data_IF_868216902856
#
_entry.id   IF_868216902856
#
_cell.length_a   1.000
_cell.length_b   1.000
_cell.length_c   1.000
_cell.angle_alpha   90.00
_cell.angle_beta   90.00
_cell.angle_gamma   90.00
#
_symmetry.space_group_name_H-M   'P 1'
#
loop_
_entity.id
_entity.type
_entity.pdbx_description
1 polymer ?
#
# COMPACT_ATOMS: atom_id res chain seq x y z
N UNK A 1 -10.47 -8.12 -19.92
CA UNK A 1 -11.27 -7.97 -19.49
C UNK A 1 -11.83 -6.97 -18.49
N UNK A 2 -13.38 -6.40 -18.95
CA UNK A 2 -13.79 -4.85 -18.26
C UNK A 2 -14.23 -5.59 -17.21
N UNK A 3 -13.32 -5.19 -16.01
CA UNK A 3 -14.03 -5.43 -14.92
C UNK A 3 -15.01 -3.85 -14.25
N UNK A 4 -16.34 -4.32 -13.77
CA UNK A 4 -17.03 -3.23 -13.53
C UNK A 4 -16.73 -3.41 -12.08
N UNK A 5 -16.04 -2.41 -11.78
CA UNK A 5 -15.92 -1.51 -10.10
C UNK A 5 -17.61 -0.97 -9.81
N UNK A 6 -17.87 -1.34 -8.15
CA UNK A 6 -18.96 -0.73 -7.61
C UNK A 6 -18.90 0.22 -7.73
N UNK A 7 -19.20 1.49 -7.62
CA UNK A 7 -18.75 3.00 -7.68
C UNK A 7 -18.64 3.46 -6.08
N UNK A 8 -19.02 2.91 -5.42
CA UNK A 8 -19.06 3.07 -3.83
C UNK A 8 -17.91 2.38 -3.06
N UNK A 9 -17.32 1.33 -3.77
CA UNK A 9 -16.42 0.54 -3.11
C UNK A 9 -14.89 0.88 -2.83
N UNK A 10 -14.70 0.95 -1.56
CA UNK A 10 -13.60 1.86 -0.99
C UNK A 10 -12.37 0.95 -0.34
N UNK A 11 -11.59 0.60 -0.46
CA UNK A 11 -10.27 0.24 0.46
C UNK A 11 -10.41 0.44 1.42
N UNK A 12 -10.22 2.58 1.70
CA UNK A 12 -10.02 3.03 2.98
C UNK A 12 -10.99 2.89 3.97
N UNK A 13 -12.67 2.74 3.60
CA UNK A 13 -14.01 2.43 4.22
C UNK A 13 -13.38 1.31 5.02
N UNK A 14 -13.03 -0.07 4.31
CA UNK A 14 -13.15 -1.29 4.84
C UNK A 14 -12.06 -1.23 6.21
N UNK A 15 -11.09 -0.50 6.62
CA UNK A 15 -10.41 -0.04 7.22
C UNK A 15 -10.86 0.46 8.01
N UNK A 16 -11.82 0.92 8.85
CA UNK A 16 -12.53 2.12 9.36
C UNK A 16 -13.45 1.33 10.76
N UNK A 17 -13.34 -0.05 10.24
CA UNK A 17 -14.06 -0.80 11.73
C UNK A 17 -13.44 -1.31 11.83
N UNK A 18 -11.93 -1.30 12.09
CA UNK A 18 -11.11 -1.09 13.96
C UNK A 18 -10.37 -0.18 13.68
N UNK A 19 -10.63 0.93 14.91
CA UNK A 19 -10.27 2.06 15.55
C UNK A 19 -9.38 2.55 16.24
N UNK A 20 -8.38 2.41 15.34
CA UNK A 20 -7.19 3.09 16.42
C UNK A 20 -6.14 3.08 15.40
N UNK A 21 -5.45 3.81 14.21
CA UNK A 21 -4.43 4.20 13.43
C UNK A 21 -4.22 6.04 13.43
N UNK A 22 -2.70 5.37 12.63
CA UNK A 22 -2.10 6.62 12.23
C UNK A 22 -2.60 7.60 11.42
N UNK A 23 -2.80 8.42 11.20
CA UNK A 23 -3.52 9.32 10.05
C UNK A 23 -2.63 9.82 9.29
N UNK A 24 -2.16 9.10 7.87
CA UNK A 24 -1.21 9.50 7.22
C UNK A 24 -2.37 10.26 6.17
N UNK A 25 -1.45 11.43 6.16
CA UNK A 25 -1.60 13.17 5.83
C UNK A 25 -0.95 13.46 4.74
N UNK A 26 0.06 13.38 4.46
CA UNK A 26 0.78 14.07 3.19
C UNK A 26 1.03 13.14 2.32
N UNK A 27 1.34 13.33 0.83
CA UNK A 27 1.48 13.23 -0.34
C UNK A 27 3.12 12.25 0.14
N UNK A 28 4.04 12.58 0.57
CA UNK A 28 5.57 12.52 0.61
C UNK A 28 5.28 11.26 1.53
N UNK A 29 5.03 11.20 2.70
CA UNK A 29 4.55 10.36 3.92
C UNK A 29 3.88 9.33 2.67
N UNK A 30 3.16 9.07 2.24
CA UNK A 30 2.66 7.94 1.01
C UNK A 30 3.25 6.96 0.42
N UNK A 31 3.90 7.89 -0.23
CA UNK A 31 5.08 7.48 -0.91
C UNK A 31 6.06 6.73 -0.75
N UNK A 32 6.85 7.45 0.65
CA UNK A 32 8.13 6.96 1.45
C UNK A 32 7.13 5.31 2.07
N UNK A 33 6.04 5.22 2.41
CA UNK A 33 5.05 4.20 3.09
C UNK A 33 5.29 3.49 1.70
N UNK A 34 4.92 3.59 0.77
CA UNK A 34 4.40 2.25 -0.57
C UNK A 34 5.91 2.24 -0.93
N UNK A 35 6.75 2.76 -1.38
CA UNK A 35 8.05 2.83 -1.76
C UNK A 35 8.42 1.09 -0.78
N UNK A 36 8.53 1.71 0.52
CA UNK A 36 8.79 0.12 2.09
C UNK A 36 8.06 -1.10 1.55
N UNK A 37 7.11 -0.57 1.17
CA UNK A 37 5.90 -1.85 1.29
C UNK A 37 6.38 -2.57 -0.10
N UNK A 38 6.61 -1.44 -1.35
CA UNK A 38 7.33 -2.38 -2.60
C UNK A 38 9.13 -3.05 -2.07
N UNK A 39 9.43 -2.47 -1.43
CA UNK A 39 10.47 -3.12 -1.35
C UNK A 39 10.96 -4.32 -0.59
N UNK A 40 9.94 -4.71 0.07
CA UNK A 40 9.53 -6.18 0.39
C UNK A 40 10.18 -7.07 -0.43
N UNK A 41 9.39 -6.63 -1.65
CA UNK A 41 9.75 -8.11 -2.83
C UNK A 41 11.06 -7.61 -3.37
N UNK A 42 11.87 -6.49 -3.69
CA UNK A 42 12.16 -5.97 -4.62
C UNK A 42 13.62 -6.12 -3.58
N UNK A 43 13.92 -5.85 -1.88
CA UNK A 43 15.04 -6.12 -1.30
C UNK A 43 14.88 -7.22 -0.28
N UNK A 44 14.11 -7.69 -0.26
CA UNK A 44 13.60 -8.98 1.04
C UNK A 44 12.99 -10.10 0.53
N UNK A 45 13.11 -9.94 -0.77
CA UNK A 45 12.37 -11.30 -1.91
C UNK A 45 11.02 -11.54 -1.43
N UNK A 46 9.92 -10.58 -1.09
CA UNK A 46 9.04 -11.53 -0.69
C UNK A 46 7.92 -12.04 -2.28
N UNK A 47 8.10 -13.01 -2.05
CA UNK A 47 6.86 -13.26 -2.95
C UNK A 47 5.22 -13.23 -2.42
N UNK A 48 4.46 -12.17 -3.25
CA UNK A 48 3.44 -11.59 -3.48
C UNK A 48 2.44 -10.98 -4.56
N UNK A 49 1.38 -11.01 -3.80
CA UNK A 49 0.34 -10.82 -4.76
C UNK A 49 0.32 -8.78 -4.36
N UNK A 50 0.39 -7.80 -5.12
CA UNK A 50 0.24 -6.70 -5.26
C UNK A 50 -1.08 -6.01 -6.37
N UNK A 51 -2.05 -5.13 -5.53
CA UNK A 51 -2.77 -4.21 -5.97
C UNK A 51 -2.28 -2.62 -5.21
N UNK A 52 -1.96 -1.92 -6.33
CA UNK A 52 -1.61 -0.44 -6.12
C UNK A 52 -2.53 0.30 -6.84
N UNK A 53 -3.21 1.37 -6.42
CA UNK A 53 -3.73 2.59 -7.09
C UNK A 53 -3.34 3.52 -7.08
N UNK A 54 -3.09 4.22 -8.71
CA UNK A 54 -2.30 5.51 -8.81
C UNK A 54 -3.15 6.74 -8.93
N UNK A 55 -4.34 6.24 -8.92
CA UNK A 55 -5.74 7.09 -9.33
C UNK A 55 -5.78 7.43 -10.66
N UNK A 56 -4.72 7.83 -11.46
CA UNK A 56 -4.42 8.47 -12.58
C UNK A 56 -3.19 7.73 -13.41
N UNK A 57 -3.43 7.23 -14.24
CA UNK A 57 -2.43 6.68 -14.96
C UNK A 57 -1.57 7.66 -15.32
N UNK A 58 -1.13 8.77 -15.31
CA UNK A 58 -0.16 9.72 -15.40
C UNK A 58 0.81 9.76 -14.16
N UNK A 59 -0.01 9.73 -13.33
CA UNK A 59 0.63 9.88 -11.83
C UNK A 59 1.72 8.05 -11.84
N UNK A 60 1.16 7.24 -12.82
CA UNK A 60 1.96 6.09 -12.27
C UNK A 60 3.04 6.01 -13.78
N UNK A 61 2.87 7.00 -14.58
CA UNK A 61 4.11 6.66 -16.02
C UNK A 61 5.58 6.74 -15.08
N UNK A 62 5.94 7.76 -14.18
CA UNK A 62 6.70 7.74 -13.40
C UNK A 62 7.07 6.47 -12.75
N UNK A 63 6.52 5.47 -12.44
CA UNK A 63 6.97 4.20 -11.90
C UNK A 63 7.04 2.92 -12.97
N UNK A 64 7.01 3.64 -13.92
CA UNK A 64 7.42 2.07 -14.65
C UNK A 64 8.11 1.35 -14.57
N UNK A 65 9.30 1.88 -14.34
CA UNK A 65 10.46 1.17 -14.06
C UNK A 65 10.42 0.43 -12.86
N UNK A 66 10.27 0.77 -12.05
CA UNK A 66 10.31 0.44 -10.44
C UNK A 66 8.87 -1.05 -11.14
N UNK A 67 7.43 -0.66 -11.22
CA UNK A 67 7.18 -1.83 -11.15
C UNK A 67 7.62 -2.63 -12.08
N UNK A 68 8.08 -2.46 -13.21
CA UNK A 68 8.97 -3.52 -14.41
C UNK A 68 9.49 -4.53 -13.75
N UNK A 69 10.52 -3.88 -12.63
CA UNK A 69 11.32 -4.70 -11.01
C UNK A 69 10.32 -5.72 -10.65
N UNK A 70 9.07 -4.85 -9.60
CA UNK A 70 8.76 -5.81 -9.20
C UNK A 70 7.91 -6.98 -9.68
N UNK A 71 7.21 -6.73 -11.06
CA UNK A 71 6.22 -7.44 -11.65
C UNK A 71 6.96 -8.77 -12.09
N UNK A 72 8.45 -8.39 -12.31
CA UNK A 72 9.60 -9.55 -12.95
C UNK A 72 9.97 -10.55 -11.55
N UNK A 73 9.15 -10.60 -10.11
CA UNK A 73 9.66 -10.79 -8.81
C UNK A 73 8.44 -11.28 -7.86
N UNK A 74 7.22 -10.62 -8.20
CA UNK A 74 5.55 -10.93 -7.62
C UNK A 74 4.92 -11.65 -8.62
N UNK A 75 4.26 -12.59 -7.87
CA UNK A 75 3.57 -13.05 -8.34
C UNK A 75 2.19 -12.64 -9.39
N UNK A 76 1.77 -11.68 -9.12
CA UNK A 76 0.90 -10.94 -9.93
C UNK A 76 0.94 -9.48 -9.44
N UNK A 77 1.11 -8.71 -10.35
CA UNK A 77 0.92 -7.26 -9.88
C UNK A 77 -1.02 -6.73 -10.80
N UNK A 78 -1.41 -5.67 -9.42
CA UNK A 78 -2.25 -4.97 -10.18
C UNK A 78 -2.18 -3.61 -10.21
N UNK A 79 -2.42 -2.56 -11.26
CA UNK A 79 -2.72 -1.10 -11.21
C UNK A 79 -3.37 -0.47 -11.59
N UNK A 80 -4.45 -0.32 -10.73
CA UNK A 80 -5.51 0.73 -10.98
C UNK A 80 -5.11 2.14 -11.15
N UNK A 81 -6.24 2.93 -12.11
CA UNK A 81 -6.16 4.69 -12.21
C UNK A 81 -7.17 4.44 -13.44
N UNK A 82 -7.68 5.97 -13.14
CA UNK A 82 -8.36 6.47 -14.59
C UNK A 82 -7.15 6.34 -15.68
N UNK A 83 -7.28 5.61 -16.93
CA UNK A 83 -6.74 5.98 -18.15
C UNK A 83 -6.52 6.80 -18.93
N UNK A 84 -5.88 8.30 -18.41
CA UNK A 84 -6.02 9.40 -18.74
C UNK A 84 -4.52 9.68 -19.58
N UNK A 85 -3.33 8.90 -19.73
CA UNK A 85 -2.37 8.57 -20.13
C UNK A 85 -2.45 7.04 -21.02
N UNK A 86 -1.69 6.95 -21.88
CA UNK A 86 -1.64 5.16 -22.38
C UNK A 86 -0.33 5.10 -21.58
N UNK A 87 -0.21 3.84 -21.36
CA UNK A 87 1.25 3.61 -20.05
C UNK A 87 1.69 2.29 -21.18
N UNK A 88 2.74 2.34 -20.90
CA UNK A 88 3.67 0.91 -21.33
C UNK A 88 3.10 -0.33 -21.03
N UNK A 89 2.56 -1.47 -22.05
CA UNK A 89 2.73 -2.89 -20.93
C UNK A 89 3.86 -3.35 -20.39
N UNK A 90 3.64 -3.95 -19.35
CA UNK A 90 4.58 -4.71 -18.61
C UNK A 90 3.85 -5.81 -18.26
N UNK A 91 5.23 -6.85 -18.64
CA UNK A 91 5.14 -8.23 -18.17
C UNK A 91 4.29 -8.40 -16.91
N UNK A 92 3.44 -9.59 -16.58
CA UNK A 92 3.25 -9.53 -15.17
C UNK A 92 2.28 -8.42 -14.21
N UNK A 93 2.09 -7.38 -14.94
CA UNK A 93 1.03 -6.34 -14.80
C UNK A 93 -0.20 -6.29 -15.72
N UNK A 94 -1.23 -6.54 -14.29
CA UNK A 94 -2.87 -6.17 -15.06
C UNK A 94 -3.00 -4.42 -14.77
N UNK A 95 -3.58 -3.80 -15.58
CA UNK A 95 -4.08 -2.47 -15.81
C UNK A 95 -5.57 -2.60 -15.51
N UNK A 96 -5.86 -2.14 -14.63
CA UNK A 96 -7.44 -1.80 -14.27
C UNK A 96 -7.42 -0.44 -14.10
N UNK A 97 -8.71 -0.16 -15.30
CA UNK A 97 -9.23 1.31 -15.35
C UNK A 97 -10.45 1.47 -14.84
N UNK A 98 -9.90 2.70 -14.01
CA UNK A 98 -11.11 3.69 -12.88
C UNK A 98 -12.04 4.28 -13.77
N UNK A 99 -13.50 4.52 -13.41
CA UNK A 99 -13.65 5.82 -13.98
C UNK A 99 -13.49 6.79 -13.17
N UNK A 100 -13.71 8.18 -13.11
CA UNK A 100 -13.84 9.29 -12.70
C UNK A 100 -14.45 9.44 -11.50
N UNK A 101 -15.68 8.56 -11.46
CA UNK A 101 -17.01 8.24 -10.34
C UNK A 101 -16.76 7.07 -9.22
N UNK A 102 -15.61 6.73 -9.75
CA UNK A 102 -15.44 5.19 -8.69
C UNK A 102 -14.92 6.03 -7.75
N UNK A 103 -15.40 5.44 -6.12
CA UNK A 103 -14.78 6.09 -4.87
C UNK A 103 -13.21 5.67 -5.11
N UNK A 104 -12.59 4.34 -5.84
CA UNK A 104 -11.17 4.36 -5.89
C UNK A 104 -10.37 5.35 -6.71
N UNK A 105 -10.91 6.14 -7.62
CA UNK A 105 -10.27 7.24 -7.89
C UNK A 105 -9.44 8.20 -7.26
N UNK A 106 -10.50 8.27 -5.68
CA UNK A 106 -9.84 9.03 -4.77
C UNK A 106 -8.96 8.57 -3.94
N UNK A 107 -8.74 7.18 -4.26
CA UNK A 107 -7.64 6.76 -2.83
C UNK A 107 -6.21 6.51 -3.77
N UNK A 108 -5.47 6.18 -2.74
CA UNK A 108 -4.07 6.09 -2.73
C UNK A 108 -4.20 4.74 -1.92
N UNK A 109 -4.10 3.59 -3.15
CA UNK A 109 -4.05 1.94 -1.35
C UNK A 109 -2.57 1.49 -2.44
N UNK A 110 -2.20 0.78 -1.77
CA UNK A 110 -0.57 -0.33 -1.67
C UNK A 110 -1.57 -1.54 -0.94
N UNK A 111 -2.04 -2.85 -1.43
CA UNK A 111 -1.62 -3.77 -0.81
C UNK A 111 -1.09 -4.59 -1.10
N UNK A 112 -0.07 -5.11 -0.37
CA UNK A 112 0.94 -6.30 -0.40
C UNK A 112 0.39 -7.78 0.48
N UNK A 113 0.16 -9.04 -0.44
CA UNK A 113 -0.28 -10.07 0.47
C UNK A 113 0.27 -11.61 -0.12
N UNK A 114 1.32 -12.18 0.37
CA UNK A 114 1.88 -13.05 0.50
C UNK A 114 1.94 -14.15 1.67
N UNK A 115 2.68 -15.63 1.58
CA UNK A 115 2.68 -16.60 2.58
C UNK A 115 3.98 -15.48 3.96
N UNK A 116 4.94 -14.76 3.58
CA UNK A 116 5.56 -14.02 4.29
C UNK A 116 5.76 -12.62 4.55
N UNK A 117 4.67 -12.09 3.66
CA UNK A 117 4.54 -10.73 3.68
C UNK A 117 3.20 -10.20 3.57
N UNK A 118 2.71 -9.44 4.15
CA UNK A 118 0.99 -9.14 4.88
C UNK A 118 1.13 -7.34 4.48
N UNK A 119 1.30 -6.23 4.01
CA UNK A 119 0.98 -5.34 4.22
C UNK A 119 0.29 -4.00 3.55
N UNK A 120 -0.83 -3.26 4.26
CA UNK A 120 -1.50 -2.04 3.58
C UNK A 120 -1.50 -1.23 3.86
N UNK A 121 -1.48 0.10 2.88
CA UNK A 121 -1.91 1.28 2.51
C UNK A 121 -2.96 1.72 2.04
N UNK A 122 -3.46 2.09 3.02
CA UNK A 122 -5.20 2.47 2.59
C UNK A 122 -5.27 3.92 3.00
N UNK A 123 -6.18 4.74 2.24
CA UNK A 123 -6.05 6.05 2.20
C UNK A 123 -7.31 6.56 0.98
N UNK A 124 -7.82 7.70 1.54
CA UNK A 124 -8.63 8.94 0.75
C UNK A 124 -8.24 10.26 0.80
N UNK A 125 -8.28 10.74 -0.75
CA UNK A 125 -7.77 12.03 -0.79
C UNK A 125 -8.66 12.81 -0.03
N UNK A 126 -8.45 14.15 0.90
CA UNK A 126 -9.26 15.19 0.81
C UNK A 126 -9.39 16.39 0.06
N UNK A 127 -8.42 16.26 -0.84
CA UNK A 127 -8.19 17.29 -1.71
C UNK A 127 -8.27 16.74 -2.83
N UNK A 128 -8.04 17.67 -4.28
CA UNK A 128 -8.46 17.56 -5.64
C UNK A 128 -6.91 16.61 -6.45
N UNK A 129 -7.23 15.95 -6.85
CA UNK A 129 -6.16 15.16 -7.60
C UNK A 129 -5.14 16.60 -8.40
N UNK A 130 -5.49 17.34 -8.89
CA UNK A 130 -4.93 18.70 -9.65
C UNK A 130 -4.55 19.92 -9.08
N UNK A 131 -5.06 19.16 -7.37
CA UNK A 131 -3.68 20.26 -6.41
C UNK A 131 -2.84 19.88 -6.50
N UNK A 132 -1.84 20.87 -6.48
CA UNK A 132 -0.27 20.56 -6.65
C UNK A 132 0.37 19.92 -5.39
N UNK A 133 1.51 18.80 -5.35
CA UNK A 133 1.26 18.00 -4.81
C UNK A 133 1.91 17.92 -3.59
N UNK A 134 2.25 18.92 -3.37
CA UNK A 134 2.86 19.33 -2.04
C UNK A 134 1.26 20.33 -0.85
N UNK A 135 0.29 20.40 -1.79
CA UNK A 135 -1.02 20.86 -1.13
C UNK A 135 -1.91 19.44 -0.87
N UNK A 136 -1.48 18.46 -1.29
CA UNK A 136 -2.68 17.46 -1.48
C UNK A 136 -2.81 16.72 0.28
N UNK A 137 -3.58 16.56 0.49
CA UNK A 137 -3.88 15.83 1.62
C UNK A 137 -4.87 15.01 1.71
N UNK A 138 -4.40 13.92 2.49
CA UNK A 138 -4.87 12.83 2.46
C UNK A 138 -5.68 12.16 4.25
N UNK A 139 -6.02 11.54 4.42
CA UNK A 139 -6.23 10.45 5.69
C UNK A 139 -6.02 9.22 4.93
N UNK A 140 -5.81 8.23 6.09
CA UNK A 140 -5.28 7.15 5.95
C UNK A 140 -4.15 5.93 7.28
N UNK A 141 -4.41 4.96 6.71
CA UNK A 141 -3.90 3.94 7.23
C UNK A 141 -2.29 3.02 6.75
N UNK A 142 -1.63 2.74 7.65
CA UNK A 142 -0.29 1.95 7.40
C UNK A 142 -0.20 1.15 7.85
N UNK A 143 -0.67 -0.52 7.65
CA UNK A 143 -0.63 -1.62 8.69
C UNK A 143 0.13 -2.75 8.13
N UNK A 144 0.72 -3.64 8.93
CA UNK A 144 0.60 -5.08 9.11
C UNK A 144 0.02 -6.07 9.56
N UNK A 145 -1.14 -5.62 9.89
CA UNK A 145 -2.10 -6.50 10.61
C UNK A 145 -2.73 -7.75 9.22
N UNK A 146 -2.41 -9.02 9.07
CA UNK A 146 -1.96 -10.08 8.35
C UNK A 146 -4.10 -10.26 7.88
N UNK A 147 -5.06 -9.88 9.23
CA UNK A 147 -6.10 -10.56 9.22
C UNK A 147 -6.86 -9.20 8.10
N UNK A 148 -6.68 -7.87 8.34
CA UNK A 148 -7.32 -6.64 7.74
C UNK A 148 -6.49 -6.93 6.25
N UNK A 149 -5.34 -7.07 5.92
CA UNK A 149 -4.21 -7.04 4.76
C UNK A 149 -5.36 -8.38 3.84
N UNK A 150 -5.73 -9.86 4.27
CA UNK A 150 -6.12 -10.62 4.01
C UNK A 150 -7.99 -10.51 3.69
N UNK A 151 -8.62 -9.49 4.28
CA UNK A 151 -10.23 -9.06 4.03
C UNK A 151 -9.70 -7.99 2.99
N UNK A 152 -8.90 -7.14 2.67
CA UNK A 152 -8.60 -6.12 1.92
C UNK A 152 -8.30 -7.01 0.20
N UNK A 153 -7.00 -7.78 0.47
CA UNK A 153 -6.65 -9.00 -0.43
C UNK A 153 -8.12 -9.49 -1.17
N UNK A 154 -9.11 -10.09 -0.29
CA UNK A 154 -9.96 -10.76 -1.14
C UNK A 154 -10.92 -9.74 -1.08
N UNK A 155 -10.95 -8.85 -1.30
CA UNK A 155 -11.94 -8.23 -1.81
C UNK A 155 -11.55 -7.49 -2.77
N UNK A 156 -10.47 -7.08 -2.94
CA UNK A 156 -9.42 -6.46 -4.66
C UNK A 156 -9.86 -7.90 -5.50
N UNK A 157 -9.37 -9.40 -5.38
CA UNK A 157 -9.34 -10.30 -5.88
C UNK A 157 -10.29 -9.93 -6.47
N UNK A 158 -11.87 -10.16 -6.03
CA UNK A 158 -13.08 -10.63 -6.15
C UNK A 158 -13.25 -9.62 -7.38
N UNK A 159 -13.00 -8.22 -7.18
CA UNK A 159 -13.24 -7.47 -7.75
C UNK A 159 -12.44 -7.35 -9.78
N UNK A 160 -10.96 -8.19 -9.51
CA UNK A 160 -10.45 -8.06 -10.60
C UNK A 160 -10.86 -9.61 -11.41
N UNK A 161 -11.66 -10.21 -10.63
CA UNK A 161 -12.07 -11.26 -11.10
C UNK A 161 -10.88 -12.24 -11.27
N UNK A 162 -10.10 -12.32 -10.46
CA UNK A 162 -8.96 -12.82 -9.97
C UNK A 162 -8.28 -14.58 -9.29
N UNK A 163 -8.13 -15.17 -9.69
CA UNK A 163 -8.10 -16.60 -8.98
C UNK A 163 -7.63 -15.80 -7.54
N UNK A 164 -7.90 -16.30 -6.36
CA UNK A 164 -7.81 -16.36 -4.73
C UNK A 164 -6.66 -17.54 -4.55
N UNK A 165 -5.13 -16.30 -4.49
CA UNK A 165 -4.05 -17.31 -3.54
C UNK A 165 -4.71 -17.26 -2.33
N UNK A 166 -5.04 -18.52 -2.50
CA UNK A 166 -5.56 -19.23 -0.90
C UNK A 166 -4.48 -19.62 -0.16
N UNK A 167 -4.07 -18.83 0.77
CA UNK A 167 -3.01 -19.04 1.74
C UNK A 167 -3.86 -19.64 2.72
N UNK A 168 -3.61 -20.41 3.28
CA UNK A 168 -3.86 -20.99 4.32
C UNK A 168 -3.42 -20.75 5.43
N UNK A 169 -4.73 -20.64 6.79
CA UNK A 169 -3.64 -19.90 7.88
C UNK A 169 -2.38 -20.45 8.22
N UNK A 170 -2.26 -22.14 8.02
CA UNK A 170 -1.58 -22.80 8.52
C UNK A 170 0.01 -22.71 7.50
N UNK A 171 -0.29 -21.94 6.29
CA UNK A 171 1.07 -21.46 5.25
C UNK A 171 1.78 -19.88 5.75
N UNK A 172 1.22 -19.49 6.38
CA UNK A 172 1.38 -18.15 6.77
C UNK A 172 3.13 -18.38 7.53
N UNK A 173 4.06 -17.73 6.99
CA UNK A 173 5.22 -18.38 7.74
C UNK A 173 5.11 -17.01 8.91
N UNK A 174 4.80 -16.94 9.63
CA UNK A 174 5.18 -16.00 10.85
C UNK A 174 6.69 -15.31 11.05
N UNK A 175 7.67 -16.12 11.04
CA UNK A 175 8.74 -15.53 11.45
C UNK A 175 9.39 -15.12 9.98
N UNK A 176 8.84 -15.26 9.02
CA UNK A 176 9.37 -14.72 8.22
C UNK A 176 9.00 -12.92 7.69
N UNK A 177 7.28 -13.14 8.29
CA UNK A 177 7.16 -11.95 8.11
C UNK A 177 7.29 -10.95 9.27
N UNK A 178 7.61 -11.10 10.49
CA UNK A 178 8.57 -10.75 11.49
C UNK A 178 9.33 -9.71 11.48
N UNK A 179 10.66 -11.03 10.21
CA UNK A 179 11.93 -10.55 9.73
C UNK A 179 11.36 -9.48 8.68
N UNK A 180 10.36 -9.51 7.50
CA UNK A 180 10.20 -8.42 6.61
C UNK A 180 9.87 -7.06 7.67
N UNK A 181 8.55 -7.25 8.41
CA UNK A 181 8.43 -5.98 8.68
C UNK A 181 9.60 -5.02 9.76
N UNK A 182 10.40 -5.71 10.34
CA UNK A 182 11.68 -5.12 11.05
C UNK A 182 12.42 -4.58 10.27
N UNK A 183 13.12 -5.77 8.96
CA UNK A 183 13.64 -4.81 7.76
C UNK A 183 12.74 -3.40 6.87
N UNK A 184 11.67 -3.56 7.37
CA UNK A 184 11.22 -2.54 6.70
C UNK A 184 10.95 -1.11 7.66
N UNK A 185 10.85 -1.78 9.16
CA UNK A 185 10.81 -0.43 9.88
C UNK A 185 12.12 -0.10 10.35
N UNK A 186 13.44 -0.91 9.92
CA UNK A 186 14.52 -0.16 9.86
C UNK A 186 15.08 0.28 8.88
N UNK A 187 14.56 0.35 7.93
CA UNK A 187 14.86 1.52 6.56
C UNK A 187 14.05 2.49 6.98
N UNK A 188 12.98 2.69 7.76
CA UNK A 188 11.92 3.75 7.59
C UNK A 188 12.91 4.42 8.44
N UNK A 189 13.23 4.03 9.70
CA UNK A 189 13.85 4.94 11.12
C UNK A 189 15.31 5.47 9.98
N UNK A 190 16.36 4.88 9.24
CA UNK A 190 17.10 5.38 8.37
C UNK A 190 16.88 6.44 8.05
N UNK A 191 15.28 6.48 6.94
CA UNK A 191 15.08 7.45 6.23
C UNK A 191 14.68 8.82 7.06
N UNK A 192 14.19 8.37 8.26
CA UNK A 192 14.05 9.77 9.05
C UNK A 192 15.14 10.50 10.22
N UNK A 193 16.31 9.35 9.72
CA UNK A 193 17.17 10.09 11.12
C UNK A 193 18.63 10.52 10.44
N UNK A 194 18.09 10.58 8.76
CA UNK A 194 19.12 11.17 8.12
C UNK A 194 19.25 12.98 8.39
N UNK A 195 19.71 13.55 8.56
CA UNK A 195 20.09 15.22 8.42
C UNK A 195 19.33 15.71 7.48
N UNK A 196 19.19 15.09 5.79
CA UNK A 196 18.35 15.58 4.99
C UNK A 196 17.25 16.08 4.98
N UNK A 197 16.46 15.30 6.24
CA UNK A 197 15.03 16.21 6.52
C UNK A 197 15.23 17.08 7.30
N UNK A 198 15.74 18.29 7.70
CA UNK A 198 16.27 19.26 8.47
C UNK A 198 15.59 20.46 7.94
N UNK A 199 14.82 20.45 6.53
CA UNK A 199 13.56 21.82 6.33
C UNK A 199 12.15 21.34 7.01
N UNK A 200 11.62 22.40 7.51
CA UNK A 200 10.29 22.04 8.08
C UNK A 200 9.25 21.10 7.43
N UNK A 201 8.94 21.41 6.71
CA UNK A 201 8.21 19.91 5.71
C UNK A 201 8.90 18.49 5.84
N UNK A 202 10.00 18.95 5.78
CA UNK A 202 11.07 17.00 5.77
C UNK A 202 10.40 16.96 7.52
N UNK A 203 10.56 17.41 8.62
CA UNK A 203 10.36 17.40 9.91
C UNK A 203 9.01 16.81 10.21
N UNK A 204 7.59 17.57 9.50
CA UNK A 204 6.42 16.95 9.62
C UNK A 204 6.74 15.83 9.02
N UNK A 205 6.37 15.22 8.07
CA UNK A 205 6.98 14.02 7.55
C UNK A 205 7.50 12.84 8.01
N UNK A 206 8.27 13.63 8.98
CA UNK A 206 9.79 13.01 9.61
C UNK A 206 8.98 11.91 10.83
N UNK A 207 7.99 13.05 11.64
CA UNK A 207 7.34 12.93 12.83
C UNK A 207 5.61 11.89 12.20
N UNK A 208 5.29 12.25 10.95
CA UNK A 208 4.27 11.44 10.90
C UNK A 208 4.75 9.78 10.25
N UNK A 209 6.08 9.46 9.95
CA UNK A 209 6.38 8.04 9.73
C UNK A 209 6.56 7.71 11.19
N UNK A 210 7.28 8.44 11.98
CA UNK A 210 8.04 8.12 13.41
C UNK A 210 6.18 7.59 14.03
N UNK A 211 5.24 8.35 14.22
CA UNK A 211 3.93 7.98 14.74
C UNK A 211 3.13 6.93 14.41
N UNK A 212 3.89 6.74 13.02
CA UNK A 212 2.81 5.35 12.23
C UNK A 212 3.98 3.75 12.25
N UNK A 213 5.10 4.08 12.49
CA UNK A 213 5.99 3.21 12.92
C UNK A 213 5.66 2.87 14.67
N UNK A 214 5.54 3.89 15.32
CA UNK A 214 5.06 3.68 16.81
C UNK A 214 3.96 2.86 16.86
N UNK A 215 2.81 3.49 16.21
CA UNK A 215 1.47 2.78 16.03
C UNK A 215 1.29 1.20 15.56
N UNK A 216 2.08 1.24 14.68
CA UNK A 216 2.23 -0.45 14.26
C UNK A 216 3.44 -1.21 15.15
N UNK A 217 4.35 -1.06 15.75
CA UNK A 217 5.09 -1.90 16.44
C UNK A 217 4.25 -2.43 17.77
N UNK A 218 3.59 -1.29 18.42
CA UNK A 218 2.63 -1.47 19.48
C UNK A 218 1.75 -2.59 19.10
N UNK A 219 0.99 -2.31 18.43
CA UNK A 219 -0.31 -3.33 17.52
C UNK A 219 0.32 -4.77 17.35
N UNK A 220 1.86 -4.72 17.12
CA UNK A 220 2.28 -6.20 16.95
C UNK A 220 2.65 -6.84 17.83
N UNK A 221 3.23 -5.74 19.00
CA UNK A 221 3.33 -6.71 20.50
C UNK A 221 2.25 -6.55 21.15
N UNK A 222 1.38 -5.52 20.90
CA UNK A 222 0.13 -6.11 21.48
C UNK A 222 -1.07 -7.23 21.29
N UNK A 223 -1.01 -7.99 19.57
CA UNK A 223 -1.52 -9.29 19.11
C UNK A 223 -0.41 -10.35 19.66
N UNK A 224 0.83 -10.41 19.73
CA UNK A 224 1.61 -11.54 19.77
C UNK A 224 1.82 -11.75 21.85
N UNK A 225 1.44 -10.47 22.21
CA UNK A 225 0.84 -10.95 23.79
C UNK A 225 -0.48 -11.55 24.22
N UNK A 226 -1.70 -11.74 23.01
CA UNK A 226 -2.81 -11.44 23.15
C UNK A 226 -3.03 -13.09 22.34
N UNK A 227 -2.19 -13.38 22.00
CA UNK A 227 -2.42 -15.27 21.34
C UNK A 227 -1.20 -16.10 22.45
N UNK A 228 -0.58 -15.48 23.22
CA UNK A 228 0.18 -16.53 24.26
C UNK A 228 -1.50 -16.59 25.61
#
# INVERSE_FOLDING_TARGET
MTVVIDPVFSVYRLTQRDTDYSLLRHRRTMSVVSYEIENATLLDGAENVIFSSFQRMSKFLPQVDRYTRIAARADQVWVFGIPDVAVPPIPNVTYVPLEAKDQLAKEWFLVSYGPGYASALATEELTHIDDPDDMRQFRGIWTFDRRLVNVLYGWLTRIVEADTYNIDQAEFNETTHLTRMANTITRMETLTGDDRLTQMESSLIAGEIRETLIHEVQAVYTRMMADE
#
